data_IF_979933930265
#
_entry.id   IF_979933930265
#
_cell.length_a   1.000
_cell.length_b   1.000
_cell.length_c   1.000
_cell.angle_alpha   90.00
_cell.angle_beta   90.00
_cell.angle_gamma   90.00
#
_symmetry.space_group_name_H-M   'P 1'
#
loop_
_entity.id
_entity.type
_entity.pdbx_description
1 polymer ?
#
# COMPACT_ATOMS: atom_id res chain seq x y z
N UNK A 1 15.49 4.92 -31.22
CA UNK A 1 14.44 3.85 -30.82
C UNK A 1 14.71 3.15 -29.55
N UNK A 2 15.92 2.79 -29.38
CA UNK A 2 16.69 2.31 -28.04
C UNK A 2 16.89 3.24 -27.26
N UNK A 3 16.33 4.43 -26.82
CA UNK A 3 16.90 4.99 -25.82
C UNK A 3 14.98 4.82 -24.97
N UNK A 4 14.40 5.04 -25.42
CA UNK A 4 12.70 4.85 -25.21
C UNK A 4 12.51 3.45 -24.75
N UNK A 5 13.31 2.80 -25.02
CA UNK A 5 13.25 1.09 -24.77
C UNK A 5 13.80 1.03 -23.25
N UNK A 6 14.89 1.54 -23.08
CA UNK A 6 15.47 1.45 -21.59
C UNK A 6 14.59 2.36 -20.74
N UNK A 7 14.27 3.17 -20.99
CA UNK A 7 13.24 3.96 -20.44
C UNK A 7 12.27 3.15 -19.64
N UNK A 8 11.67 2.51 -20.71
CA UNK A 8 10.59 1.54 -20.39
C UNK A 8 10.84 0.49 -19.17
N UNK A 9 12.24 -0.29 -19.54
CA UNK A 9 12.60 -1.56 -18.48
C UNK A 9 13.47 -0.66 -16.79
N UNK A 10 13.78 0.58 -16.99
CA UNK A 10 13.46 1.07 -15.97
C UNK A 10 12.77 1.50 -15.01
N UNK A 11 11.32 2.05 -15.52
CA UNK A 11 10.14 1.87 -14.93
C UNK A 11 9.67 0.80 -14.59
N UNK A 12 9.82 -0.52 -15.61
CA UNK A 12 8.91 -1.82 -14.86
C UNK A 12 10.06 -2.36 -13.60
N UNK A 13 11.80 -2.12 -14.12
CA UNK A 13 12.34 -2.38 -12.91
C UNK A 13 12.51 -1.46 -11.17
N UNK A 14 12.15 -0.53 -11.48
CA UNK A 14 10.78 0.25 -10.47
C UNK A 14 9.99 -0.42 -9.63
N UNK A 15 8.71 -0.56 -10.57
CA UNK A 15 7.44 -0.96 -10.12
C UNK A 15 7.68 -2.30 -9.53
N UNK A 16 8.59 -3.10 -10.40
CA UNK A 16 8.40 -4.49 -9.61
C UNK A 16 9.65 -4.20 -8.01
N UNK A 17 11.07 -3.32 -7.93
CA UNK A 17 11.46 -3.20 -6.88
C UNK A 17 10.10 -2.21 -5.62
N UNK A 18 9.30 -1.71 -6.03
CA UNK A 18 8.31 -1.44 -5.43
C UNK A 18 7.16 -2.17 -4.47
N UNK A 19 6.89 -3.15 -5.25
CA UNK A 19 6.54 -4.20 -5.12
C UNK A 19 6.84 -5.20 -4.24
N UNK A 20 7.88 -5.44 -4.43
CA UNK A 20 8.73 -6.35 -3.72
C UNK A 20 8.97 -6.15 -2.30
N UNK A 21 9.25 -4.56 -2.60
CA UNK A 21 9.42 -3.52 -1.04
C UNK A 21 8.27 -3.66 -0.44
N UNK A 22 7.06 -3.93 -1.25
CA UNK A 22 6.00 -3.70 -0.70
C UNK A 22 5.33 -4.89 0.33
N UNK A 23 5.31 -6.27 -0.55
CA UNK A 23 5.27 -7.47 0.12
C UNK A 23 6.49 -7.61 1.52
N UNK A 24 7.40 -7.21 1.17
CA UNK A 24 8.66 -7.35 2.61
C UNK A 24 8.08 -6.79 4.02
N UNK A 25 7.24 -5.35 3.34
CA UNK A 25 7.11 -4.82 4.17
C UNK A 25 5.76 -5.38 4.79
N UNK A 26 4.62 -5.37 4.14
CA UNK A 26 3.31 -6.27 4.82
C UNK A 26 3.71 -7.18 5.53
N UNK A 27 4.87 -8.42 5.17
CA UNK A 27 5.46 -9.58 5.82
C UNK A 27 5.88 -9.16 6.98
N UNK A 28 6.86 -8.45 7.00
CA UNK A 28 7.67 -7.49 8.17
C UNK A 28 6.53 -7.09 9.18
N UNK A 29 5.20 -6.35 8.79
CA UNK A 29 4.77 -6.43 10.67
C UNK A 29 3.43 -6.95 10.67
N UNK A 30 3.97 -8.25 10.34
CA UNK A 30 2.95 -9.44 10.44
C UNK A 30 1.37 -9.09 9.89
N UNK A 31 1.21 -8.28 9.08
CA UNK A 31 -0.09 -8.28 8.06
C UNK A 31 0.03 -9.27 6.83
N UNK A 32 0.02 -10.36 7.68
CA UNK A 32 -0.22 -11.73 6.60
C UNK A 32 -1.46 -12.81 7.17
N UNK A 33 -2.17 -12.79 6.59
CA UNK A 33 -2.55 -13.98 5.48
C UNK A 33 -3.74 -13.54 4.22
N UNK A 34 -4.26 -12.83 4.36
CA UNK A 34 -5.75 -12.35 3.68
C UNK A 34 -5.50 -11.08 3.50
N UNK A 35 -5.14 -10.33 2.21
CA UNK A 35 -5.96 -9.18 2.40
C UNK A 35 -7.25 -9.24 1.68
N UNK A 36 -8.04 -8.58 1.91
CA UNK A 36 -9.63 -9.08 2.35
C UNK A 36 -9.52 -8.46 0.47
N UNK A 37 -10.41 -9.05 -0.18
CA UNK A 37 -11.23 -8.31 -1.01
C UNK A 37 -12.29 -6.83 -0.92
N UNK A 38 -11.87 -6.12 -2.10
CA UNK A 38 -12.58 -4.80 -1.30
C UNK A 38 -14.21 -5.02 -1.49
N UNK A 39 -15.12 -4.77 -0.35
CA UNK A 39 -16.60 -5.59 -0.27
C UNK A 39 -17.72 -4.94 -1.25
N UNK A 40 -17.26 -3.38 -1.82
CA UNK A 40 -17.21 -2.70 -2.62
C UNK A 40 -17.25 -2.77 -4.32
N UNK A 41 -16.45 -3.38 -4.57
CA UNK A 41 -15.80 -3.23 -6.18
C UNK A 41 -15.59 -4.84 -6.23
N UNK A 42 -15.03 -4.96 -5.47
CA UNK A 42 -14.24 -7.01 -5.36
C UNK A 42 -12.87 -6.83 -5.67
N UNK A 43 -12.46 -5.81 -5.93
CA UNK A 43 -10.70 -5.75 -5.81
C UNK A 43 -9.96 -6.41 -5.04
N UNK A 44 -9.11 -7.28 -5.31
CA UNK A 44 -8.04 -7.76 -4.56
C UNK A 44 -6.92 -7.58 -4.41
N UNK A 45 -6.87 -6.92 -5.78
CA UNK A 45 -5.41 -6.21 -6.15
C UNK A 45 -4.54 -4.89 -5.38
N UNK A 46 -6.22 -4.00 -5.19
CA UNK A 46 -5.86 -2.57 -5.21
C UNK A 46 -6.39 -2.02 -3.32
N UNK A 47 -5.98 -3.20 -2.54
CA UNK A 47 -5.62 -3.39 -1.58
C UNK A 47 -4.43 -2.92 -0.31
N UNK A 48 -4.29 -1.82 0.42
CA UNK A 48 -3.40 -1.86 0.96
C UNK A 48 -3.99 -1.08 2.47
N UNK A 49 -2.99 -1.47 3.70
CA UNK A 49 -3.67 -0.97 4.88
C UNK A 49 -3.48 0.13 5.47
N UNK A 50 -4.79 1.03 6.27
CA UNK A 50 -4.14 2.25 6.87
C UNK A 50 -3.79 1.84 7.87
N UNK A 51 -2.55 2.86 8.16
CA UNK A 51 -1.89 3.09 9.08
C UNK A 51 -2.34 3.88 10.43
N UNK A 52 -2.82 3.81 11.74
CA UNK A 52 -2.80 4.73 12.64
C UNK A 52 -2.10 4.94 13.60
N UNK A 53 -1.71 6.29 14.24
CA UNK A 53 -0.76 6.27 15.34
C UNK A 53 0.79 7.85 14.82
N UNK A 54 1.43 7.60 15.44
CA UNK A 54 1.93 8.63 15.64
C UNK A 54 3.51 8.14 15.07
N UNK A 55 3.58 8.75 13.55
CA UNK A 55 4.76 7.72 13.04
C UNK A 55 6.47 8.37 13.09
N UNK A 56 7.62 7.94 13.37
CA UNK A 56 8.27 9.35 13.28
C UNK A 56 8.31 9.53 11.49
N UNK A 57 8.64 10.55 10.77
CA UNK A 57 8.39 11.28 9.32
C UNK A 57 9.27 10.28 8.78
N UNK A 58 10.40 9.61 9.07
CA UNK A 58 11.82 9.03 7.43
C UNK A 58 11.28 7.93 7.15
N UNK A 59 10.98 6.63 7.79
CA UNK A 59 10.78 5.56 7.44
C UNK A 59 9.32 5.00 6.71
N UNK A 60 8.11 6.22 7.71
CA UNK A 60 6.69 5.52 6.88
C UNK A 60 6.81 6.59 5.87
N UNK A 61 7.01 7.77 5.91
CA UNK A 61 6.31 8.91 4.99
C UNK A 61 6.99 8.54 3.42
N UNK A 62 8.32 7.76 2.90
CA UNK A 62 8.56 7.36 1.94
C UNK A 62 7.79 6.31 1.50
N UNK A 63 6.92 5.38 2.47
CA UNK A 63 6.18 4.27 2.45
C UNK A 63 4.85 4.23 1.80
N UNK A 64 4.62 5.88 2.54
CA UNK A 64 3.15 6.33 2.02
C UNK A 64 3.15 7.02 0.84
N UNK A 65 4.39 7.86 0.47
CA UNK A 65 4.71 8.37 -0.82
C UNK A 65 4.79 7.28 -2.34
N UNK A 66 5.23 6.31 -2.02
CA UNK A 66 5.08 4.26 -2.27
C UNK A 66 4.19 4.18 -2.45
N UNK A 67 2.73 4.39 -1.78
CA UNK A 67 1.40 3.97 -1.81
C UNK A 67 1.26 2.53 -1.29
N UNK A 68 2.21 2.30 -0.41
CA UNK A 68 2.01 0.92 -0.23
C UNK A 68 1.43 0.86 1.25
N UNK A 69 1.10 2.24 1.56
CA UNK A 69 0.28 2.48 3.04
C UNK A 69 -0.51 3.55 2.94
N UNK A 70 -2.25 3.74 3.12
CA UNK A 70 -2.64 4.69 3.70
C UNK A 70 -3.04 5.18 5.08
N UNK A 71 -2.15 6.44 5.26
CA UNK A 71 -2.82 7.28 6.73
C UNK A 71 -3.85 7.35 6.98
N UNK A 72 -4.35 7.07 8.08
CA UNK A 72 -6.04 7.43 8.61
C UNK A 72 -5.74 8.99 9.29
N UNK A 73 -5.20 8.82 10.52
CA UNK A 73 -4.99 9.28 11.60
C UNK A 73 -4.14 9.30 12.60
N UNK A 74 -3.89 10.15 13.75
CA UNK A 74 -3.18 9.67 14.88
C UNK A 74 -3.68 8.55 15.54
N UNK A 75 -4.89 8.80 15.97
CA UNK A 75 -5.78 8.19 16.82
C UNK A 75 -6.67 6.38 16.13
N UNK A 76 -6.48 5.29 16.29
CA UNK A 76 -7.90 4.63 15.96
C UNK A 76 -8.79 4.40 17.04
N UNK A 77 -10.22 4.19 16.74
CA UNK A 77 -11.20 3.25 17.59
C UNK A 77 -11.02 2.12 16.89
N UNK A 78 -12.22 0.67 17.91
CA UNK A 78 -12.60 -0.41 17.65
C UNK A 78 -12.97 -0.75 16.57
N UNK A 79 -13.79 0.45 15.64
CA UNK A 79 -14.57 0.89 14.56
C UNK A 79 -13.75 1.53 13.38
N UNK A 80 -12.84 1.64 13.86
CA UNK A 80 -11.67 2.06 12.62
C UNK A 80 -11.30 1.05 11.45
N UNK A 81 -11.10 1.87 10.10
CA UNK A 81 -11.43 0.96 9.04
C UNK A 81 -9.83 0.33 8.76
N UNK A 82 -9.51 -1.17 8.95
CA UNK A 82 -8.17 -1.58 8.64
C UNK A 82 -7.46 -1.56 6.97
N UNK A 83 -8.48 -1.27 5.80
CA UNK A 83 -7.94 -1.22 4.49
C UNK A 83 -8.43 -0.52 3.89
N UNK A 84 -7.68 0.15 2.78
CA UNK A 84 -8.19 0.92 1.92
C UNK A 84 -8.21 0.27 0.32
N UNK A 85 -9.21 0.53 -0.24
CA UNK A 85 -9.36 0.08 -1.73
C UNK A 85 -9.04 1.45 -2.57
N UNK A 86 -8.08 1.22 -3.37
CA UNK A 86 -7.39 2.14 -4.24
C UNK A 86 -8.35 2.62 -5.76
N UNK A 87 -9.24 1.41 -5.83
CA UNK A 87 -9.44 1.63 -6.89
C UNK A 87 -10.81 2.22 -6.86
N UNK A 88 -11.75 1.75 -5.70
CA UNK A 88 -13.23 2.56 -4.93
C UNK A 88 -13.33 3.66 -4.22
N UNK A 89 -11.78 3.60 -3.87
CA UNK A 89 -11.26 4.44 -2.58
C UNK A 89 -12.11 4.12 -1.24
N UNK A 90 -12.64 3.02 -1.51
CA UNK A 90 -13.71 3.20 -0.05
C UNK A 90 -12.04 1.91 1.09
N UNK A 91 -12.89 2.52 2.55
CA UNK A 91 -12.72 2.26 3.67
C UNK A 91 -13.15 1.00 4.22
N UNK A 92 -12.67 0.15 4.77
CA UNK A 92 -13.48 -0.99 5.51
C UNK A 92 -12.11 -2.37 6.53
N UNK A 93 -12.89 -3.04 7.23
CA UNK A 93 -12.64 -3.52 7.84
C UNK A 93 -11.90 -5.22 7.20
#
# INVERSE_FOLDING_TARGET
>A
MEENDRRLEDIEKQEKLEQEFRIKFLDSWGIKKQRPGCPKCGSRRDIIPILYGLFELGSFQKRALLGAVLFGGCVSSYDSPCWHCRKCKNNFK
#
